data_IF_107355017679
#
_entry.id   IF_107355017679
#
_cell.length_a   1.000
_cell.length_b   1.000
_cell.length_c   1.000
_cell.angle_alpha   90.00
_cell.angle_beta   90.00
_cell.angle_gamma   90.00
#
_symmetry.space_group_name_H-M   'P 1'
#
loop_
_entity.id
_entity.type
_entity.pdbx_description
1 polymer ?
#
# COMPACT_ATOMS: atom_id res chain seq x y z
N UNK A 1 23.18 49.75 40.37
CA UNK A 1 22.72 50.35 39.15
C UNK A 1 23.65 50.22 37.86
N UNK A 2 23.03 49.46 37.17
CA UNK A 2 23.71 49.37 35.63
C UNK A 2 22.65 48.78 35.05
N UNK A 3 22.25 49.57 34.30
CA UNK A 3 21.20 49.09 32.99
C UNK A 3 21.71 48.43 31.79
N UNK A 4 21.24 46.81 31.62
CA UNK A 4 22.27 46.27 30.89
C UNK A 4 21.07 46.26 29.15
N UNK A 5 21.41 46.86 28.33
CA UNK A 5 20.53 46.88 26.89
C UNK A 5 21.14 46.41 26.19
N UNK A 6 20.10 45.14 25.51
CA UNK A 6 20.67 43.72 24.50
C UNK A 6 19.91 44.48 23.14
N UNK A 7 20.25 45.09 22.34
CA UNK A 7 19.93 45.73 20.54
C UNK A 7 19.23 44.20 20.17
N UNK A 8 18.12 44.32 19.53
CA UNK A 8 17.25 43.11 18.78
C UNK A 8 18.59 44.11 17.29
N UNK A 9 18.90 42.81 16.71
CA UNK A 9 19.43 42.93 15.36
C UNK A 9 18.63 42.00 14.50
N UNK A 10 17.38 42.85 13.68
CA UNK A 10 16.65 42.22 12.60
C UNK A 10 17.08 41.77 11.49
N UNK A 11 17.54 40.73 11.02
CA UNK A 11 17.90 40.03 9.74
C UNK A 11 16.91 40.04 8.95
N UNK A 12 16.86 41.35 8.03
CA UNK A 12 15.67 41.21 6.72
C UNK A 12 16.01 40.27 6.07
N UNK A 13 15.55 38.70 5.66
CA UNK A 13 16.09 37.88 4.83
C UNK A 13 15.04 38.75 3.32
N UNK A 14 15.54 38.62 2.29
CA UNK A 14 15.52 39.43 0.81
C UNK A 14 14.82 37.89 0.22
N UNK A 15 13.62 37.63 0.15
CA UNK A 15 13.18 36.61 -0.72
C UNK A 15 13.50 36.92 -2.26
N UNK A 16 14.49 36.25 -3.17
CA UNK A 16 14.74 36.92 -4.21
C UNK A 16 13.47 35.47 -4.98
N UNK A 17 12.58 36.52 -6.04
CA UNK A 17 11.24 35.84 -7.13
C UNK A 17 12.76 35.13 -7.91
N UNK A 18 12.60 33.70 -7.77
CA UNK A 18 13.08 32.99 -9.07
C UNK A 18 11.79 33.35 -9.72
N UNK A 19 11.89 33.87 -11.02
CA UNK A 19 11.49 33.43 -12.38
C UNK A 19 11.99 32.24 -13.02
N UNK A 20 10.80 31.10 -12.67
CA UNK A 20 10.85 29.98 -13.21
C UNK A 20 10.83 29.91 -15.02
N UNK A 21 11.45 29.65 -15.55
CA UNK A 21 12.04 29.33 -16.97
C UNK A 21 10.80 28.90 -17.54
N UNK A 22 9.64 28.74 -18.17
CA UNK A 22 8.92 28.41 -19.37
C UNK A 22 9.99 27.38 -20.12
N UNK A 23 9.77 26.50 -19.77
CA UNK A 23 10.78 24.53 -20.66
C UNK A 23 9.64 25.01 -21.78
N UNK A 24 10.29 25.13 -23.28
CA UNK A 24 8.88 24.95 -24.64
C UNK A 24 8.73 23.23 -24.20
N UNK A 25 7.37 23.36 -24.53
CA UNK A 25 6.63 22.17 -25.16
C UNK A 25 7.08 21.64 -25.70
N UNK A 26 7.54 20.47 -25.59
CA UNK A 26 7.51 19.15 -26.85
C UNK A 26 6.99 19.37 -28.11
N UNK A 27 7.01 19.92 -29.44
CA UNK A 27 6.06 19.66 -30.18
C UNK A 27 5.45 18.36 -30.54
N UNK A 28 4.60 17.99 -30.85
CA UNK A 28 3.47 17.31 -30.98
C UNK A 28 3.64 16.15 -32.00
N UNK A 29 3.97 14.66 -31.78
CA UNK A 29 4.58 13.64 -32.70
C UNK A 29 4.24 13.89 -34.20
N UNK A 30 5.10 14.26 -35.22
CA UNK A 30 4.60 13.90 -36.43
C UNK A 30 4.04 13.19 -37.04
N UNK A 31 2.48 13.20 -37.62
CA UNK A 31 1.55 12.16 -37.87
C UNK A 31 2.11 11.37 -38.98
N UNK A 32 3.60 11.53 -39.77
CA UNK A 32 4.04 10.80 -40.83
C UNK A 32 4.78 9.40 -40.40
N UNK A 33 5.35 9.16 -39.60
CA UNK A 33 5.92 7.89 -39.22
C UNK A 33 5.27 6.71 -39.93
N UNK A 34 6.01 6.14 -40.67
CA UNK A 34 5.52 4.66 -41.35
C UNK A 34 5.39 3.56 -40.27
N UNK A 35 4.43 2.97 -40.79
CA UNK A 35 3.34 1.77 -39.56
C UNK A 35 4.61 1.30 -38.87
N UNK A 36 4.73 0.25 -38.03
CA UNK A 36 5.75 -0.59 -37.40
C UNK A 36 5.48 -1.83 -38.29
N UNK A 37 6.56 -2.34 -38.89
CA UNK A 37 6.74 -3.66 -39.51
C UNK A 37 6.22 -4.86 -39.24
N UNK A 38 5.54 -5.60 -39.32
CA UNK A 38 4.55 -6.99 -38.71
C UNK A 38 5.79 -7.89 -38.47
N UNK A 39 6.20 -8.06 -37.44
CA UNK A 39 7.40 -8.97 -36.88
C UNK A 39 6.46 -10.29 -36.85
N UNK A 40 6.99 -11.43 -37.48
CA UNK A 40 6.38 -12.61 -37.65
C UNK A 40 6.52 -13.35 -36.71
N UNK A 41 5.86 -14.20 -35.59
CA UNK A 41 6.41 -15.18 -34.68
C UNK A 41 7.50 -15.81 -35.35
N UNK A 42 8.91 -15.95 -34.73
CA UNK A 42 10.23 -16.51 -34.91
C UNK A 42 9.96 -17.82 -33.61
N UNK A 43 9.45 -18.66 -33.99
CA UNK A 43 9.68 -20.30 -33.06
C UNK A 43 10.63 -20.40 -32.56
N UNK A 44 10.48 -21.05 -30.68
CA UNK A 44 11.69 -21.43 -30.46
C UNK A 44 12.67 -22.47 -30.86
N UNK A 45 13.59 -22.31 -30.49
CA UNK A 45 14.58 -23.25 -30.86
C UNK A 45 14.97 -24.75 -30.04
N UNK A 46 14.69 -25.73 -30.55
CA UNK A 46 14.45 -26.76 -29.88
C UNK A 46 16.03 -27.10 -29.55
N UNK A 47 16.18 -26.98 -28.17
CA UNK A 47 17.34 -27.95 -27.51
C UNK A 47 17.44 -29.28 -27.14
N UNK A 48 17.91 -30.12 -28.35
CA UNK A 48 18.39 -31.26 -28.16
C UNK A 48 19.35 -31.43 -27.26
N UNK A 49 19.48 -31.57 -26.21
CA UNK A 49 20.05 -32.16 -25.32
C UNK A 49 19.57 -33.13 -24.14
N UNK A 50 19.72 -34.16 -24.97
CA UNK A 50 18.98 -35.52 -24.00
C UNK A 50 20.36 -36.31 -23.46
N UNK A 51 20.19 -35.68 -22.37
CA UNK A 51 21.04 -35.87 -21.03
C UNK A 51 20.67 -37.28 -20.47
N UNK A 52 20.76 -38.39 -20.82
CA UNK A 52 20.43 -39.74 -20.18
C UNK A 52 20.72 -40.06 -19.22
N UNK A 53 19.61 -39.09 -17.73
CA UNK A 53 19.01 -40.05 -16.80
C UNK A 53 18.99 -41.56 -16.80
N UNK A 54 20.38 -42.45 -16.60
CA UNK A 54 19.92 -43.27 -15.70
C UNK A 54 18.96 -44.10 -15.20
N UNK A 55 17.72 -44.70 -15.70
CA UNK A 55 16.74 -44.76 -14.15
C UNK A 55 17.26 -45.79 -13.08
N UNK A 56 17.55 -45.14 -11.46
CA UNK A 56 17.39 -46.62 -10.73
C UNK A 56 15.99 -47.40 -10.86
N UNK A 57 17.28 -48.36 -10.82
CA UNK A 57 16.26 -49.85 -10.90
C UNK A 57 15.38 -49.78 -9.63
N UNK A 58 13.98 -50.23 -9.52
CA UNK A 58 13.68 -50.80 -8.35
C UNK A 58 13.86 -50.90 -7.34
N UNK A 59 13.89 -51.13 -6.16
CA UNK A 59 14.06 -51.72 -5.09
C UNK A 59 12.86 -51.88 -4.93
N UNK A 60 13.12 -53.58 -4.15
CA UNK A 60 11.31 -53.96 -3.95
C UNK A 60 11.09 -53.17 -2.93
N UNK A 61 9.73 -52.31 -2.81
CA UNK A 61 9.38 -52.49 -1.53
C UNK A 61 9.17 -53.19 -0.64
N UNK A 62 9.17 -53.26 0.83
CA UNK A 62 9.00 -53.84 1.53
C UNK A 62 7.44 -53.35 1.78
N UNK A 63 6.47 -54.39 1.47
CA UNK A 63 4.91 -54.44 1.93
C UNK A 63 4.42 -54.27 3.51
N UNK A 64 4.90 -52.97 3.72
CA UNK A 64 4.32 -53.04 5.35
C UNK A 64 2.82 -54.02 5.69
N UNK A 65 3.16 -54.70 6.88
CA UNK A 65 1.96 -55.04 7.09
C UNK A 65 0.43 -54.36 7.09
N UNK A 66 -0.18 -54.94 6.63
CA UNK A 66 -1.31 -54.85 7.16
C UNK A 66 -1.89 -53.32 7.17
N UNK A 67 -2.11 -52.28 6.62
CA UNK A 67 -3.05 -51.18 6.35
C UNK A 67 -4.05 -51.27 5.85
N UNK A 68 -5.29 -51.56 6.38
CA UNK A 68 -6.71 -51.39 5.95
C UNK A 68 -6.63 -50.23 5.50
N UNK A 69 -6.30 -49.99 4.09
CA UNK A 69 -6.92 -49.02 3.40
C UNK A 69 -8.41 -49.11 3.40
N UNK A 70 -8.97 -47.55 3.93
CA UNK A 70 -10.67 -47.03 3.56
C UNK A 70 -10.81 -47.10 2.64
N UNK A 71 -11.66 -48.02 2.08
CA UNK A 71 -12.13 -48.31 0.14
C UNK A 71 -13.24 -46.98 0.10
N UNK A 72 -13.75 -46.62 1.40
CA UNK A 72 -14.60 -45.61 1.63
C UNK A 72 -13.90 -43.85 0.77
N UNK A 73 -14.05 -43.21 -0.28
CA UNK A 73 -13.86 -41.94 -0.12
C UNK A 73 -13.72 -41.12 1.81
N UNK A 74 -13.15 -40.41 1.29
CA UNK A 74 -13.01 -39.77 2.79
C UNK A 74 -14.37 -38.71 2.99
N UNK A 75 -15.16 -39.15 3.64
CA UNK A 75 -16.39 -38.06 3.68
C UNK A 75 -16.10 -36.70 3.78
N UNK A 76 -16.52 -36.31 2.61
CA UNK A 76 -16.25 -34.71 2.09
C UNK A 76 -17.10 -33.77 3.38
N UNK A 77 -16.32 -33.18 4.07
CA UNK A 77 -16.74 -32.51 4.96
C UNK A 77 -17.44 -31.42 4.39
N UNK A 78 -18.63 -31.49 3.80
CA UNK A 78 -18.95 -29.79 3.43
C UNK A 78 -18.52 -28.63 4.48
N UNK A 79 -17.57 -28.17 4.26
CA UNK A 79 -16.78 -26.80 4.48
C UNK A 79 -17.99 -25.87 4.78
N UNK A 80 -18.42 -25.43 5.74
CA UNK A 80 -19.45 -24.59 5.50
C UNK A 80 -18.93 -23.34 4.66
N UNK A 81 -19.87 -23.05 3.99
CA UNK A 81 -19.63 -22.18 3.20
C UNK A 81 -18.97 -20.46 3.34
N UNK A 82 -17.89 -20.00 3.13
CA UNK A 82 -17.02 -19.13 3.23
C UNK A 82 -17.63 -18.33 3.00
N UNK A 83 -18.18 -17.08 3.70
CA UNK A 83 -18.98 -16.22 3.61
C UNK A 83 -17.54 -14.76 2.50
N UNK A 84 -18.15 -14.36 1.62
CA UNK A 84 -18.07 -13.81 0.87
C UNK A 84 -17.18 -12.31 1.49
N UNK A 85 -16.05 -12.21 1.73
CA UNK A 85 -15.61 -10.97 2.18
C UNK A 85 -16.37 -10.01 1.44
N UNK A 86 -16.79 -8.94 2.68
CA UNK A 86 -17.26 -7.20 1.95
C UNK A 86 -16.96 -5.99 1.69
N UNK A 87 -16.63 -5.65 1.26
CA UNK A 87 -16.00 -4.20 1.61
C UNK A 87 -16.91 -4.00 2.19
N UNK A 88 -16.60 -2.54 3.42
CA UNK A 88 -16.90 -1.78 4.28
C UNK A 88 -17.81 -0.44 3.35
N UNK A 89 -19.06 -0.05 3.97
CA UNK A 89 -19.34 0.54 3.43
C UNK A 89 -19.12 2.26 3.27
N UNK A 90 -18.82 3.07 2.49
CA UNK A 90 -18.36 4.21 1.87
C UNK A 90 -18.20 4.79 3.27
N UNK A 91 -18.82 5.67 4.75
CA UNK A 91 -19.21 5.72 5.34
C UNK A 91 -18.40 5.51 6.39
N UNK A 92 -18.35 3.75 6.73
CA UNK A 92 -17.39 3.26 7.55
C UNK A 92 -15.76 3.37 6.92
N UNK A 93 -15.80 3.18 5.46
CA UNK A 93 -14.50 3.49 5.01
C UNK A 93 -13.64 4.84 5.33
N UNK A 94 -14.17 5.48 5.21
CA UNK A 94 -14.19 7.45 5.25
C UNK A 94 -13.53 7.36 6.86
N UNK A 95 -14.89 6.77 7.91
CA UNK A 95 -14.19 7.02 9.68
C UNK A 95 -12.90 5.67 9.47
N UNK A 96 -12.84 4.69 8.96
CA UNK A 96 -11.88 4.13 9.12
C UNK A 96 -10.62 4.36 8.65
N UNK A 97 -10.21 5.54 7.22
CA UNK A 97 -9.31 6.05 7.23
C UNK A 97 -8.42 7.06 8.45
N UNK A 98 -10.08 7.97 8.38
CA UNK A 98 -9.70 8.91 9.28
C UNK A 98 -9.12 8.67 10.99
N UNK A 99 -9.59 7.14 11.09
CA UNK A 99 -9.26 6.75 12.47
C UNK A 99 -7.65 6.52 12.40
N UNK A 100 -7.10 6.10 11.72
CA UNK A 100 -5.70 5.36 11.24
C UNK A 100 -4.55 6.76 10.82
N UNK A 101 -5.16 7.71 10.16
CA UNK A 101 -4.76 8.46 9.89
C UNK A 101 -4.70 9.66 11.03
N UNK A 102 -5.34 9.51 12.13
CA UNK A 102 -5.50 10.58 13.12
C UNK A 102 -5.93 11.75 12.80
N UNK A 103 -7.46 11.76 11.84
CA UNK A 103 -8.11 12.55 11.66
C UNK A 103 -7.97 13.26 10.03
N UNK A 104 -7.11 12.46 9.52
CA UNK A 104 -6.67 13.18 8.13
C UNK A 104 -7.71 12.26 6.88
N UNK A 105 -8.83 13.03 6.77
CA UNK A 105 -9.81 13.08 5.17
C UNK A 105 -8.61 13.06 4.45
N UNK A 106 -10.03 12.38 3.34
CA UNK A 106 -9.31 12.37 1.72
C UNK A 106 -10.43 14.04 0.91
N UNK A 107 -9.46 14.95 0.96
CA UNK A 107 -10.33 16.20 0.63
C UNK A 107 -9.74 16.90 -0.55
N UNK A 108 -10.55 17.20 -1.67
CA UNK A 108 -10.19 18.35 -2.78
C UNK A 108 -10.31 19.81 -2.60
N UNK A 109 -9.29 20.01 -3.09
CA UNK A 109 -8.94 21.97 -3.34
C UNK A 109 -8.90 22.62 -1.87
N UNK A 110 -9.02 24.28 -1.99
CA UNK A 110 -8.67 24.78 -0.93
C UNK A 110 -9.93 24.80 -0.13
N UNK A 111 -11.16 24.14 -0.71
CA UNK A 111 -12.27 24.27 0.74
C UNK A 111 -12.17 23.00 1.53
N UNK A 112 -11.23 21.98 1.19
CA UNK A 112 -11.32 20.65 1.61
C UNK A 112 -12.62 20.00 2.00
N UNK A 113 -12.93 19.84 0.57
CA UNK A 113 -14.05 19.00 0.49
C UNK A 113 -14.12 17.51 0.52
N UNK A 114 -14.62 16.89 1.38
CA UNK A 114 -14.76 15.41 1.31
C UNK A 114 -15.04 14.63 -0.03
N UNK A 115 -13.86 13.83 -0.53
CA UNK A 115 -14.17 13.21 -1.36
C UNK A 115 -15.33 11.88 -1.36
N UNK A 116 -15.23 11.50 -0.48
CA UNK A 116 -16.21 10.31 -0.66
C UNK A 116 -17.62 10.87 -0.60
N UNK A 117 -17.79 12.31 0.16
CA UNK A 117 -19.46 12.56 -0.18
C UNK A 117 -19.70 13.21 -0.87
N UNK A 118 -18.67 13.57 -1.89
CA UNK A 118 -19.05 14.25 -3.35
C UNK A 118 -19.15 13.34 -4.09
N UNK A 119 -18.51 12.36 -4.04
CA UNK A 119 -18.48 10.97 -4.78
C UNK A 119 -19.45 9.65 -4.44
N UNK A 120 -19.93 10.40 -3.58
CA UNK A 120 -20.77 9.20 -2.71
C UNK A 120 -21.75 8.42 -3.70
N UNK A 121 -22.35 9.37 -5.35
CA UNK A 121 -23.49 8.54 -5.67
C UNK A 121 -22.49 7.59 -6.97
N UNK A 122 -21.35 7.59 -7.17
CA UNK A 122 -20.49 7.03 -7.84
C UNK A 122 -19.87 5.46 -7.71
N UNK A 123 -19.78 6.33 -6.27
CA UNK A 123 -18.98 4.62 -5.08
C UNK A 123 -20.35 3.87 -4.51
N UNK A 124 -21.84 4.07 -5.42
CA UNK A 124 -22.79 3.10 -4.74
C UNK A 124 -23.39 3.30 -3.70
N UNK A 125 -23.42 4.54 -3.05
CA UNK A 125 -24.12 4.91 -2.06
C UNK A 125 -25.42 4.83 -2.46
N UNK A 126 -26.60 4.26 -1.48
CA UNK A 126 -27.73 4.57 -1.53
C UNK A 126 -28.62 5.81 -1.95
N UNK A 127 -29.10 5.92 -3.07
CA UNK A 127 -30.27 7.26 -2.91
C UNK A 127 -31.73 7.19 -2.52
N UNK A 128 -32.00 5.72 -2.23
CA UNK A 128 -33.28 5.44 -1.63
C UNK A 128 -34.41 6.12 -2.67
N UNK A 129 -34.12 6.36 -4.21
CA UNK A 129 -35.10 7.03 -5.04
C UNK A 129 -34.82 5.43 -5.89
N UNK A 130 -33.47 4.96 -6.28
CA UNK A 130 -33.38 3.68 -7.85
C UNK A 130 -32.65 3.17 -6.61
N UNK A 131 -31.92 3.08 -5.63
CA UNK A 131 -30.69 2.20 -5.16
C UNK A 131 -31.16 2.58 -3.74
N UNK A 132 -31.49 0.98 -2.91
CA UNK A 132 -31.91 1.16 -1.63
C UNK A 132 -30.75 0.43 -0.60
N UNK A 133 -29.68 -0.11 -1.32
CA UNK A 133 -28.31 -0.93 -0.86
C UNK A 133 -27.18 -0.39 -1.38
N UNK A 134 -26.17 -0.58 -0.84
CA UNK A 134 -24.69 -0.05 -1.25
C UNK A 134 -24.88 -1.59 -1.74
N UNK A 135 -24.18 -1.62 -2.38
CA UNK A 135 -23.06 -2.66 -3.62
C UNK A 135 -21.66 -2.99 -2.58
N UNK A 136 -21.37 -3.89 -1.75
CA UNK A 136 -20.47 -3.97 -1.45
C UNK A 136 -19.19 -5.19 -1.76
N UNK A 137 -19.60 -5.50 -3.11
CA UNK A 137 -18.90 -5.45 -3.37
C UNK A 137 -17.15 -5.06 -4.17
N UNK A 138 -16.20 -5.44 -3.85
CA UNK A 138 -14.75 -5.01 -4.46
C UNK A 138 -14.55 -4.30 -5.89
N UNK A 139 -15.28 -3.29 -6.07
CA UNK A 139 -15.88 -3.38 -7.68
C UNK A 139 -14.08 -2.51 -8.61
N UNK A 140 -13.76 -2.73 -9.55
CA UNK A 140 -12.28 -1.89 -10.19
C UNK A 140 -12.86 -0.20 -9.66
N UNK A 141 -14.16 0.22 -9.90
CA UNK A 141 -14.28 1.65 -9.54
C UNK A 141 -13.71 1.96 -7.72
N UNK A 142 -14.04 0.71 -7.32
CA UNK A 142 -14.14 1.28 -5.76
C UNK A 142 -12.56 1.45 -5.62
N UNK A 143 -12.00 0.59 -5.70
CA UNK A 143 -10.58 0.32 -6.34
C UNK A 143 -9.73 1.43 -6.47
N UNK A 144 -9.75 1.86 -7.49
CA UNK A 144 -9.46 2.98 -8.28
C UNK A 144 -9.49 4.04 -7.21
N UNK A 145 -10.77 4.26 -6.63
CA UNK A 145 -10.87 5.79 -5.26
C UNK A 145 -10.35 5.51 -4.09
N UNK A 146 -10.31 4.20 -3.66
CA UNK A 146 -9.52 3.50 -2.86
C UNK A 146 -7.74 3.86 -3.26
N UNK A 147 -7.19 4.07 -4.16
CA UNK A 147 -5.99 4.37 -4.48
C UNK A 147 -5.67 5.34 -4.23
N UNK A 148 -6.80 6.18 -4.87
CA UNK A 148 -6.46 7.77 -4.72
C UNK A 148 -6.36 8.77 -3.29
N UNK A 149 -7.55 7.85 -2.53
CA UNK A 149 -8.13 8.25 -1.14
C UNK A 149 -6.29 7.76 -0.70
N UNK A 150 -6.34 6.66 -0.42
CA UNK A 150 -4.79 6.54 0.11
C UNK A 150 -3.67 6.86 -0.33
N UNK A 151 -3.31 7.38 -1.70
CA UNK A 151 -2.13 8.35 -2.21
C UNK A 151 -2.06 9.57 -1.69
N UNK A 152 -3.28 10.22 -1.44
CA UNK A 152 -3.76 11.27 -1.43
C UNK A 152 -3.71 12.00 0.42
N UNK A 153 -4.80 10.95 1.37
CA UNK A 153 -4.19 10.79 2.84
C UNK A 153 -2.82 10.91 3.48
N UNK A 154 -2.45 9.90 2.66
CA UNK A 154 -0.83 9.47 3.06
C UNK A 154 0.43 10.52 2.79
N UNK A 155 0.24 11.42 1.55
CA UNK A 155 0.86 12.19 1.13
C UNK A 155 0.60 13.23 2.22
N UNK A 156 -0.31 13.85 2.71
CA UNK A 156 -0.65 14.74 3.69
C UNK A 156 -0.16 14.27 5.19
N UNK A 157 -0.57 12.71 5.42
CA UNK A 157 -0.04 12.11 6.87
C UNK A 157 1.65 12.29 7.09
N UNK A 158 2.27 12.16 5.94
CA UNK A 158 4.18 11.89 6.32
C UNK A 158 3.97 13.47 6.17
N UNK A 159 3.80 14.45 5.67
CA UNK A 159 3.99 15.72 5.77
C UNK A 159 3.91 16.18 6.80
N UNK A 160 2.77 15.93 7.55
CA UNK A 160 2.07 16.37 9.10
C UNK A 160 3.00 15.67 10.19
N UNK A 161 3.53 14.12 9.77
CA UNK A 161 4.45 13.56 10.95
C UNK A 161 6.08 13.85 10.85
N UNK A 162 6.30 14.87 9.87
CA UNK A 162 7.67 15.50 10.26
C UNK A 162 7.52 16.27 10.83
N UNK A 163 6.01 17.61 10.75
CA UNK A 163 6.06 18.52 11.94
C UNK A 163 5.35 18.28 13.22
N UNK A 164 4.92 17.55 13.28
CA UNK A 164 4.27 17.05 14.91
C UNK A 164 5.45 16.26 15.89
N UNK A 165 5.11 16.90 16.77
CA UNK A 165 6.09 15.85 17.95
C UNK A 165 5.88 14.51 17.81
N UNK A 166 6.75 13.96 18.24
CA UNK A 166 6.66 12.66 18.07
C UNK A 166 5.54 11.53 19.08
N UNK A 167 5.14 12.42 19.94
CA UNK A 167 3.92 12.20 21.01
C UNK A 167 2.96 12.09 20.52
N UNK A 168 2.78 12.66 19.06
CA UNK A 168 1.58 12.87 18.59
C UNK A 168 1.42 11.92 16.82
N UNK A 169 2.83 11.85 16.73
CA UNK A 169 2.91 10.69 15.31
C UNK A 169 1.87 9.46 15.60
N UNK A 170 0.89 8.97 14.55
CA UNK A 170 0.38 7.91 14.45
C UNK A 170 0.84 6.94 12.79
N UNK A 171 2.12 7.51 12.03
CA UNK A 171 2.73 6.51 11.49
C UNK A 171 3.67 6.19 11.63
N UNK A 172 4.90 7.14 12.33
CA UNK A 172 6.25 7.01 12.84
C UNK A 172 6.38 6.96 14.00
N UNK A 173 5.75 6.02 15.15
CA UNK A 173 5.48 5.91 16.12
C UNK A 173 6.65 5.37 16.92
N UNK A 174 7.00 4.71 16.51
CA UNK A 174 8.99 3.92 16.75
C UNK A 174 9.60 3.82 15.87
N UNK A 175 9.93 5.17 15.38
CA UNK A 175 11.40 5.58 14.15
C UNK A 175 10.76 7.13 14.09
N UNK A 176 12.38 7.61 13.95
CA UNK A 176 12.38 9.37 13.34
C UNK A 176 12.00 8.77 12.00
N UNK A 177 12.15 10.27 11.07
CA UNK A 177 11.90 10.51 9.49
C UNK A 177 13.02 10.14 9.00
N UNK A 178 14.38 10.15 9.79
CA UNK A 178 15.41 10.07 9.41
C UNK A 178 16.15 8.61 9.10
N UNK A 179 14.99 7.42 9.58
CA UNK A 179 15.75 6.25 10.39
C UNK A 179 15.15 5.68 9.03
N UNK A 180 16.66 4.68 8.46
CA UNK A 180 16.69 3.86 7.49
C UNK A 180 16.58 2.22 8.24
N UNK A 181 16.04 1.40 6.81
CA UNK A 181 16.51 -0.05 7.74
C UNK A 181 18.05 -0.27 7.96
N UNK A 182 18.78 0.32 7.50
CA UNK A 182 20.28 -0.03 7.60
C UNK A 182 20.67 0.69 9.14
N UNK A 183 20.05 2.14 9.17
CA UNK A 183 20.51 2.66 10.81
C UNK A 183 19.48 1.77 11.54
N UNK A 184 18.66 2.01 11.85
CA UNK A 184 17.19 1.80 12.56
C UNK A 184 16.66 0.36 12.67
N UNK A 185 17.03 -1.21 11.98
CA UNK A 185 15.84 -2.46 11.94
C UNK A 185 14.98 -2.22 12.58
N UNK A 186 15.63 -2.15 13.97
CA UNK A 186 14.51 -2.64 15.09
C UNK A 186 13.26 -2.06 15.06
N UNK A 187 13.90 -0.61 14.95
CA UNK A 187 12.81 0.50 15.07
C UNK A 187 11.59 0.47 13.98
N UNK A 188 11.94 0.24 12.89
CA UNK A 188 11.27 -0.12 11.35
C UNK A 188 10.24 -1.18 11.55
N UNK A 189 11.15 -2.26 12.14
CA UNK A 189 10.11 -3.57 12.46
C UNK A 189 8.86 -3.16 13.50
N UNK A 190 9.67 -2.99 14.80
CA UNK A 190 8.26 -2.68 15.75
C UNK A 190 7.34 -1.60 15.18
N UNK A 191 7.87 -0.81 14.41
CA UNK A 191 6.64 0.11 13.61
C UNK A 191 6.27 -0.34 12.82
N UNK A 192 6.61 -1.17 12.23
CA UNK A 192 5.79 -2.17 10.86
C UNK A 192 4.60 -2.41 11.60
N UNK A 193 5.25 -3.74 12.97
CA UNK A 193 4.09 -4.51 13.52
C UNK A 193 3.01 -3.82 14.64
N UNK A 194 3.65 -2.41 14.42
CA UNK A 194 2.44 -1.76 14.79
C UNK A 194 1.35 -0.56 13.79
N UNK A 195 2.06 -0.87 12.77
CA UNK A 195 1.11 -0.28 12.11
C UNK A 195 0.12 -1.66 11.46
N UNK A 196 0.61 -3.00 11.52
CA UNK A 196 -0.39 -3.73 10.90
C UNK A 196 -1.37 -4.04 11.88
N UNK A 197 -1.28 -3.93 13.34
CA UNK A 197 -2.02 -4.03 14.22
C UNK A 197 -3.10 -2.48 14.60
N UNK A 198 -2.84 -1.51 13.95
CA UNK A 198 -3.64 -0.32 13.97
C UNK A 198 -4.27 -0.47 12.48
N UNK A 199 -3.99 -0.37 11.28
CA UNK A 199 -4.74 -0.66 10.07
C UNK A 199 -5.58 -1.85 9.92
N UNK A 200 -4.58 -3.16 10.00
CA UNK A 200 -5.49 -4.11 9.92
C UNK A 200 -5.72 -4.90 11.61
N UNK A 201 -6.42 -4.67 12.25
CA UNK A 201 -6.44 -4.83 13.77
C UNK A 201 -5.39 -6.36 13.99
N UNK A 202 -4.27 -6.76 13.36
CA UNK A 202 -3.53 -8.07 13.33
C UNK A 202 -2.51 -7.49 14.48
N UNK A 203 -2.38 -8.63 15.48
CA UNK A 203 -0.99 -8.52 16.09
C UNK A 203 0.08 -9.39 15.69
N UNK A 204 1.01 -8.62 14.91
CA UNK A 204 2.15 -9.45 13.98
C UNK A 204 3.56 -9.53 14.91
N UNK A 205 3.79 -10.73 15.52
CA UNK A 205 5.16 -10.80 15.94
C UNK A 205 6.19 -10.34 15.11
N UNK A 206 7.13 -9.35 15.87
CA UNK A 206 8.60 -9.07 14.93
C UNK A 206 9.04 -10.26 13.95
N UNK A 207 9.11 -11.22 14.27
CA UNK A 207 10.33 -12.34 13.37
C UNK A 207 9.17 -13.41 12.95
N UNK A 208 7.63 -13.09 12.71
CA UNK A 208 6.62 -13.78 11.86
C UNK A 208 6.81 -13.71 10.44
N UNK A 209 6.72 -15.04 9.39
CA UNK A 209 6.71 -14.70 8.36
C UNK A 209 6.04 -13.52 7.30
N UNK A 210 4.81 -13.42 7.59
CA UNK A 210 4.37 -12.32 7.50
C UNK A 210 4.42 -10.50 7.59
N UNK A 211 5.78 -10.80 8.10
CA UNK A 211 5.99 -9.29 8.14
C UNK A 211 7.21 -8.75 6.86
N UNK A 212 7.88 -10.10 6.22
CA UNK A 212 8.74 -10.23 5.18
C UNK A 212 7.75 -9.28 4.09
N UNK A 213 7.42 -9.20 3.43
CA UNK A 213 6.50 -8.72 2.66
C UNK A 213 6.33 -7.18 2.96
N UNK A 214 5.88 -6.80 4.37
CA UNK A 214 5.99 -5.34 4.50
C UNK A 214 7.77 -4.78 4.79
N UNK A 215 8.12 -5.23 5.34
CA UNK A 215 9.97 -5.33 5.24
C UNK A 215 10.34 -5.00 3.70
N UNK A 216 10.25 -5.93 2.81
CA UNK A 216 10.30 -5.85 1.48
C UNK A 216 9.83 -4.19 0.90
N UNK A 217 8.71 -4.64 1.33
CA UNK A 217 7.89 -3.19 0.70
C UNK A 217 8.34 -1.65 0.94
N UNK A 218 9.34 -1.70 1.97
CA UNK A 218 9.38 -0.58 3.03
C UNK A 218 11.04 -0.52 2.44
N UNK A 219 11.67 -1.39 2.36
CA UNK A 219 13.05 -1.35 1.89
C UNK A 219 13.48 -1.04 0.31
N UNK A 220 12.34 -1.92 -0.35
CA UNK A 220 12.46 -1.50 -1.74
C UNK A 220 11.72 0.21 -2.04
N UNK A 221 10.98 0.49 -1.42
CA UNK A 221 10.50 2.22 -1.34
C UNK A 221 11.87 2.76 -0.85
N UNK A 222 12.59 2.83 -0.23
CA UNK A 222 13.97 3.30 0.82
C UNK A 222 14.71 3.77 -0.46
N UNK A 223 15.24 2.31 -0.91
CA UNK A 223 15.96 1.97 -2.38
C UNK A 223 15.66 3.38 -3.14
N UNK A 224 14.42 3.24 -3.89
CA UNK A 224 14.18 3.71 -5.00
C UNK A 224 14.30 5.47 -4.75
N UNK A 225 13.39 5.62 -3.97
CA UNK A 225 13.14 6.73 -3.32
C UNK A 225 14.67 7.71 -2.48
N UNK A 226 15.15 7.00 -1.84
CA UNK A 226 16.42 7.11 -1.16
C UNK A 226 15.69 8.70 0.08
N UNK A 227 15.17 8.46 0.32
CA UNK A 227 14.14 9.47 1.60
C UNK A 227 13.53 8.26 2.42
N UNK A 228 13.43 8.10 4.01
CA UNK A 228 12.94 7.13 4.30
C UNK A 228 11.69 7.37 4.02
N UNK A 229 10.63 9.16 4.43
CA UNK A 229 9.70 9.78 4.80
C UNK A 229 8.93 8.77 3.27
N UNK A 230 9.65 9.15 2.39
CA UNK A 230 8.67 8.49 1.17
C UNK A 230 8.23 7.18 1.05
N UNK A 231 9.06 6.53 1.58
CA UNK A 231 9.01 4.64 1.85
C UNK A 231 7.99 4.70 2.80
N UNK A 232 8.23 5.88 3.98
CA UNK A 232 7.01 5.16 4.84
C UNK A 232 5.56 5.73 4.27
N UNK A 233 5.18 6.77 3.57
CA UNK A 233 4.16 6.68 2.45
C UNK A 233 4.15 5.48 1.50
N UNK A 234 4.70 5.18 1.08
CA UNK A 234 4.53 3.89 0.17
C UNK A 234 3.99 2.76 1.15
N UNK A 235 4.66 2.50 2.35
CA UNK A 235 3.88 1.19 3.41
C UNK A 235 2.71 2.33 3.61
N UNK A 236 2.19 3.55 4.10
CA UNK A 236 0.81 3.79 4.39
C UNK A 236 0.17 3.13 3.04
N UNK A 237 -0.10 3.64 1.87
CA UNK A 237 -0.44 3.54 0.76
C UNK A 237 -1.16 1.81 0.69
N UNK A 238 0.32 1.26 0.87
CA UNK A 238 -0.01 -0.25 0.84
C UNK A 238 -0.70 -0.62 2.30
N UNK A 239 -0.78 -0.63 3.33
CA UNK A 239 -1.48 -0.71 4.01
C UNK A 239 -2.91 -0.53 4.04
N UNK A 240 -3.40 0.67 3.79
CA UNK A 240 -4.72 0.95 2.93
C UNK A 240 -5.60 0.48 1.72
N UNK A 241 -4.53 -0.38 1.04
CA UNK A 241 -5.19 -1.02 -0.11
C UNK A 241 -4.98 -2.29 0.22
N UNK A 242 -4.45 -2.67 1.22
CA UNK A 242 -4.44 -3.98 1.19
C UNK A 242 -5.70 -4.21 1.34
N UNK A 243 -6.56 -5.76 1.32
CA UNK A 243 -7.57 -6.54 1.48
C UNK A 243 -8.31 -6.56 2.84
N UNK A 244 -7.09 -6.28 3.93
CA UNK A 244 -7.25 -6.78 5.25
C UNK A 244 -7.72 -5.18 5.93
N UNK A 245 -7.72 -4.05 4.87
CA UNK A 245 -8.42 -2.75 5.58
C UNK A 245 -9.24 -2.61 5.53
N UNK A 246 -10.10 -2.81 4.19
CA UNK A 246 -10.89 -2.28 3.84
C UNK A 246 -12.62 -3.80 3.33
N UNK A 247 -11.81 -5.04 3.78
CA UNK A 247 -13.11 -6.09 3.61
C UNK A 247 -12.96 -6.53 5.23
N UNK A 248 -14.27 -7.09 5.54
CA UNK A 248 -14.93 -7.93 6.74
C UNK A 248 -15.41 -8.96 6.54
#
# INVERSE_FOLDING_TARGET
>A
MKRFILLLSSVFVVAACQTEAVQPVADPPNVNDPAPENRTPTDPPTNENENKAQDPAPSPGQLGHGMQAALLPPKIVEEAPLRNRRRMDIDQLDRSIQRVTGGIAWTLGNKKINQFGALAQTLGKPNFLDLTREDLDPSALFQKFLDDAARSVCAELVVHETEVVSSERVLMVHVSPQDTWESNPAGVNKNLAYLLLRYHGRKVEVDAAEMEQWRWLFRSAQLVAKQPVTAWRTVCVGLMTHPYFYTY
#
